data_IF_372656831864
#
_entry.id   IF_372656831864
#
_cell.length_a   1.000
_cell.length_b   1.000
_cell.length_c   1.000
_cell.angle_alpha   90.00
_cell.angle_beta   90.00
_cell.angle_gamma   90.00
#
_symmetry.space_group_name_H-M   'P 1'
#
loop_
_entity.id
_entity.type
_entity.pdbx_description
1 polymer ?
#
# COMPACT_ATOMS: atom_id res chain seq x y z
N UNK A 1 -14.91 17.36 10.64
CA UNK A 1 -15.29 15.98 10.94
C UNK A 1 -14.52 14.85 10.68
N UNK A 2 -13.82 15.15 12.02
CA UNK A 2 -12.28 13.57 12.10
C UNK A 2 -13.04 12.30 11.45
N UNK A 3 -12.43 12.03 10.77
CA UNK A 3 -12.83 10.99 9.85
C UNK A 3 -12.50 9.44 11.31
N UNK A 4 -12.86 8.91 11.90
CA UNK A 4 -12.83 8.18 12.90
C UNK A 4 -11.77 7.13 11.95
N UNK A 5 -10.73 6.75 12.55
CA UNK A 5 -10.02 5.63 12.15
C UNK A 5 -10.37 4.65 12.87
N UNK A 6 -10.66 3.43 11.92
CA UNK A 6 -10.81 2.11 12.11
C UNK A 6 -9.97 0.96 11.87
N UNK A 7 -9.97 -0.50 12.31
CA UNK A 7 -9.40 -1.15 11.94
C UNK A 7 -9.85 -1.81 10.85
N UNK A 8 -8.66 -2.02 9.55
CA UNK A 8 -9.13 -2.80 8.55
C UNK A 8 -8.25 -4.24 8.66
N UNK A 9 -8.40 -5.09 8.28
CA UNK A 9 -8.16 -6.31 8.03
C UNK A 9 -7.89 -6.97 6.44
N UNK A 10 -6.17 -7.70 6.09
CA UNK A 10 -6.38 -7.82 4.97
C UNK A 10 -5.38 -8.84 4.51
N UNK A 11 -4.78 -9.48 3.69
CA UNK A 11 -3.98 -10.03 3.20
C UNK A 11 -3.76 -10.93 1.77
N UNK A 12 -3.10 -11.66 2.19
CA UNK A 12 -2.82 -12.46 0.61
C UNK A 12 -4.21 -13.75 0.49
N UNK A 13 -4.40 -13.85 -0.86
CA UNK A 13 -4.58 -15.21 -1.27
C UNK A 13 -4.95 -16.13 -0.27
N UNK A 14 -3.86 -17.05 -0.09
CA UNK A 14 -3.79 -17.92 0.64
C UNK A 14 -3.68 -17.57 1.76
N UNK A 15 -3.98 -16.63 2.55
CA UNK A 15 -4.25 -16.65 4.01
C UNK A 15 -3.17 -16.61 4.47
N UNK A 16 -1.64 -16.85 3.99
CA UNK A 16 -0.63 -16.99 4.48
C UNK A 16 0.14 -15.50 5.21
N UNK A 17 -0.42 -14.74 4.28
CA UNK A 17 0.11 -13.37 4.87
C UNK A 17 -0.85 -12.57 5.53
N UNK A 18 -0.72 -11.78 6.61
CA UNK A 18 -1.94 -11.09 7.19
C UNK A 18 -1.71 -9.95 7.93
N UNK A 19 -2.34 -9.33 8.04
CA UNK A 19 -2.27 -7.30 8.39
C UNK A 19 -3.08 -7.22 8.84
N UNK A 20 -3.09 -5.78 9.86
CA UNK A 20 -3.86 -4.88 10.23
C UNK A 20 -3.49 -3.65 9.80
N UNK A 21 -4.53 -2.84 9.18
CA UNK A 21 -4.12 -1.11 9.38
C UNK A 21 -4.93 -0.61 9.75
N UNK A 22 -4.47 0.54 10.39
CA UNK A 22 -5.45 1.83 11.32
C UNK A 22 -5.52 3.05 9.89
N UNK A 23 -6.94 3.03 9.71
CA UNK A 23 -7.11 4.08 8.66
C UNK A 23 -8.43 4.51 8.63
N UNK A 24 -9.14 5.34 8.35
CA UNK A 24 -10.07 5.70 7.56
C UNK A 24 -10.93 4.93 6.89
N UNK A 25 -12.68 5.07 6.82
CA UNK A 25 -12.99 4.15 5.72
C UNK A 25 -13.46 4.71 4.30
N UNK A 26 -12.71 5.99 4.54
CA UNK A 26 -12.87 6.36 3.13
C UNK A 26 -11.04 6.89 2.76
N UNK A 27 -10.89 6.75 1.32
CA UNK A 27 -9.26 6.24 1.10
C UNK A 27 -8.84 7.02 0.30
N UNK A 28 -7.96 7.46 -0.24
CA UNK A 28 -7.33 7.72 -1.70
C UNK A 28 -6.34 7.03 -2.12
N UNK A 29 -6.53 5.76 -2.96
CA UNK A 29 -5.74 4.66 -3.55
C UNK A 29 -5.06 5.47 -4.94
N UNK A 30 -4.05 5.29 -5.04
CA UNK A 30 -3.48 5.59 -6.51
C UNK A 30 -2.98 4.14 -7.59
N UNK A 31 -2.59 4.44 -8.47
CA UNK A 31 -2.27 3.58 -9.85
C UNK A 31 -1.50 4.03 -10.52
N UNK A 32 -0.65 3.58 -10.49
CA UNK A 32 1.14 3.90 -11.17
C UNK A 32 0.79 3.13 -12.15
N UNK A 33 2.04 4.35 -13.31
CA UNK A 33 1.99 3.28 -14.64
C UNK A 33 3.58 2.85 -14.91
N UNK A 34 4.22 2.87 -14.20
CA UNK A 34 5.88 2.45 -14.04
C UNK A 34 5.53 0.53 -14.06
N UNK A 35 6.88 0.69 -15.16
CA UNK A 35 7.23 -0.94 -15.53
C UNK A 35 6.34 -2.14 -14.46
N UNK A 36 6.94 -2.09 -13.32
CA UNK A 36 6.78 -2.81 -12.22
C UNK A 36 5.09 -2.55 -11.74
N UNK A 37 4.42 -1.37 -11.57
CA UNK A 37 3.14 -1.45 -11.01
C UNK A 37 2.08 -1.70 -11.78
N UNK A 38 2.61 -1.33 -13.45
CA UNK A 38 1.69 -1.88 -14.10
C UNK A 38 1.28 -3.07 -14.75
N UNK A 39 2.51 -3.56 -14.41
CA UNK A 39 2.61 -5.45 -14.53
C UNK A 39 1.59 -5.98 -14.04
N UNK A 40 1.80 -5.30 -12.49
CA UNK A 40 1.03 -5.61 -11.23
C UNK A 40 -0.21 -5.51 -11.23
N UNK A 41 -0.69 -4.43 -11.82
CA UNK A 41 -2.14 -3.89 -11.65
C UNK A 41 -2.38 -3.37 -10.15
N UNK A 42 -1.45 -2.74 -10.14
CA UNK A 42 -2.10 -2.70 -8.34
C UNK A 42 -2.15 -1.16 -8.15
N UNK A 43 -3.17 -0.74 -7.40
CA UNK A 43 -4.05 0.27 -6.97
C UNK A 43 -4.10 -0.42 -5.10
N UNK A 44 -3.11 0.95 -4.91
CA UNK A 44 -2.88 0.57 -3.43
C UNK A 44 -3.20 2.36 -2.53
N UNK A 45 -3.71 2.25 -1.81
CA UNK A 45 -2.81 3.32 -0.77
C UNK A 45 -2.73 3.70 0.41
N UNK A 46 -1.65 4.52 0.82
CA UNK A 46 -0.41 4.52 2.02
C UNK A 46 -1.22 4.88 2.94
N UNK A 47 -0.39 4.53 4.24
CA UNK A 47 -0.51 4.57 5.81
C UNK A 47 0.77 4.67 6.56
N UNK A 48 0.55 5.53 7.37
CA UNK A 48 1.47 5.67 8.58
C UNK A 48 2.38 4.63 8.61
N UNK A 49 3.63 4.04 8.82
CA UNK A 49 3.85 2.74 9.16
C UNK A 49 3.91 2.56 10.88
N UNK A 50 3.54 3.04 11.91
CA UNK A 50 3.25 3.38 12.92
C UNK A 50 1.67 2.58 12.89
N UNK A 51 0.98 2.92 12.04
CA UNK A 51 -0.95 2.58 11.50
C UNK A 51 -0.88 1.32 10.96
N UNK A 52 0.48 0.38 10.72
CA UNK A 52 0.59 -1.04 9.94
C UNK A 52 1.05 -2.03 11.03
N UNK A 53 0.62 -3.34 11.07
CA UNK A 53 0.50 -4.33 12.14
C UNK A 53 0.48 -5.67 11.08
N UNK A 54 2.10 -6.00 10.66
CA UNK A 54 2.09 -7.16 10.06
C UNK A 54 1.98 -8.66 11.42
N UNK A 55 1.19 -9.62 11.02
CA UNK A 55 0.46 -10.87 12.22
C UNK A 55 2.16 -11.82 11.83
N UNK A 56 2.28 -12.03 13.20
CA UNK A 56 3.57 -12.67 13.65
C UNK A 56 3.88 -13.86 12.75
N UNK A 57 2.81 -14.72 12.23
CA UNK A 57 3.26 -15.67 11.07
C UNK A 57 3.36 -15.36 9.53
N UNK A 58 3.03 -14.05 9.71
CA UNK A 58 2.87 -13.64 8.11
C UNK A 58 4.27 -13.69 7.47
N UNK A 59 5.34 -13.41 8.19
CA UNK A 59 6.64 -12.47 7.61
C UNK A 59 7.36 -13.96 6.85
N UNK A 60 6.96 -15.12 7.34
CA UNK A 60 7.58 -16.52 6.85
C UNK A 60 7.22 -16.64 5.60
N UNK A 61 6.51 -15.97 5.47
CA UNK A 61 5.79 -15.96 3.54
C UNK A 61 5.79 -14.61 2.97
N UNK A 62 6.78 -13.79 3.13
CA UNK A 62 7.02 -12.80 2.88
C UNK A 62 8.47 -13.34 1.91
N UNK A 63 8.23 -12.87 0.72
CA UNK A 63 9.93 -12.37 -0.34
C UNK A 63 9.80 -11.25 -1.09
N UNK A 64 10.73 -9.98 -0.86
CA UNK A 64 10.92 -8.83 -1.37
C UNK A 64 11.59 -9.09 -2.62
N UNK A 65 11.23 -8.18 -3.73
CA UNK A 65 11.97 -7.73 -4.64
C UNK A 65 11.78 -6.63 -4.55
N UNK A 66 13.34 -5.93 -5.39
CA UNK A 66 13.90 -4.27 -5.31
C UNK A 66 14.78 -3.92 -7.01
N UNK A 67 14.70 -2.77 -6.95
CA UNK A 67 14.98 -3.00 -8.12
C UNK A 67 15.16 -1.14 -8.51
N UNK A 68 16.06 -0.66 -9.84
CA UNK A 68 16.17 0.94 -9.37
C UNK A 68 16.98 1.23 -8.10
N UNK A 69 16.36 2.59 -7.61
CA UNK A 69 16.87 3.11 -6.47
C UNK A 69 16.54 2.00 -5.12
N UNK A 70 16.57 1.15 -5.23
CA UNK A 70 15.90 -0.01 -4.18
C UNK A 70 15.72 0.19 -3.02
N UNK A 71 14.76 1.79 -3.19
CA UNK A 71 14.10 2.49 -2.11
C UNK A 71 12.55 1.49 -1.95
N UNK A 72 12.32 1.38 -2.81
CA UNK A 72 10.98 0.35 -2.52
C UNK A 72 11.39 -1.03 -2.27
N UNK A 73 10.06 -1.07 -1.35
CA UNK A 73 9.99 -2.85 -1.22
C UNK A 73 9.08 -3.34 -1.50
N UNK A 74 9.17 -4.16 -2.72
CA UNK A 74 7.94 -4.95 -3.35
C UNK A 74 7.42 -5.78 -2.56
N UNK A 75 7.00 -6.14 -1.57
CA UNK A 75 6.84 -7.70 -0.99
C UNK A 75 5.31 -7.87 -1.77
N UNK A 76 5.88 -9.81 -1.50
CA UNK A 76 4.69 -10.48 -2.15
C UNK A 76 4.48 -11.84 -0.83
N UNK A 77 3.40 -12.31 -1.26
CA UNK A 77 3.50 -13.62 -0.64
C UNK A 77 4.48 -15.43 -1.40
N UNK A 78 5.05 -15.86 -1.24
CA UNK A 78 5.83 -16.46 -1.39
C UNK A 78 5.12 -17.71 -2.16
N UNK A 79 3.88 -17.79 -1.38
CA UNK A 79 3.69 -19.09 -1.68
C UNK A 79 2.25 -18.82 -2.84
N UNK A 80 1.33 -17.63 -2.98
CA UNK A 80 0.70 -17.21 -4.04
C UNK A 80 0.86 -15.89 -4.78
N UNK A 81 2.16 -15.28 -4.76
CA UNK A 81 2.52 -14.16 -5.30
C UNK A 81 1.66 -13.05 -5.08
N UNK A 82 0.40 -12.82 -4.87
CA UNK A 82 0.13 -11.48 -4.04
C UNK A 82 0.77 -10.57 -3.37
N UNK A 83 0.80 -9.97 -3.81
CA UNK A 83 1.84 -8.39 -3.13
C UNK A 83 -0.03 -8.10 -2.37
N UNK A 84 -0.09 -8.06 -0.96
CA UNK A 84 -1.22 -7.71 -0.43
C UNK A 84 -0.84 -5.87 0.21
N UNK A 85 0.75 -6.12 0.51
CA UNK A 85 1.15 -4.55 0.84
C UNK A 85 2.76 -4.30 0.78
N UNK A 86 3.18 -3.33 0.29
CA UNK A 86 4.74 -2.91 -0.32
C UNK A 86 5.12 -1.60 0.56
N UNK A 87 6.19 -1.58 0.78
CA UNK A 87 7.29 -0.16 1.42
C UNK A 87 7.62 0.80 -0.20
N UNK A 88 6.42 1.89 -0.17
CA UNK A 88 6.51 2.65 -1.56
C UNK A 88 7.87 3.39 -1.89
N UNK A 89 8.45 3.82 -2.99
CA UNK A 89 9.77 4.81 -2.82
C UNK A 89 9.13 6.49 -2.70
N UNK A 90 8.01 6.54 -2.62
CA UNK A 90 7.12 7.70 -2.30
C UNK A 90 7.10 8.23 -1.06
N UNK A 91 7.36 7.20 -0.39
CA UNK A 91 6.45 7.06 1.19
C UNK A 91 7.42 6.00 1.96
N UNK A 92 8.58 6.53 1.84
CA UNK A 92 9.66 5.10 2.97
C UNK A 92 9.23 5.20 3.76
N UNK A 93 8.66 6.27 4.97
CA UNK A 93 7.77 5.84 6.56
C UNK A 93 6.55 5.78 6.52
N UNK A 94 6.00 4.54 5.24
CA UNK A 94 4.77 4.35 4.95
C UNK A 94 4.19 3.13 4.22
N UNK A 95 3.55 2.51 4.53
CA UNK A 95 3.12 1.04 4.10
C UNK A 95 1.95 1.19 2.61
N UNK A 96 2.65 0.84 1.60
CA UNK A 96 1.38 0.77 0.94
C UNK A 96 -0.07 -0.46 1.25
N UNK A 97 -0.68 0.00 0.72
CA UNK A 97 -1.89 -1.59 0.57
C UNK A 97 -2.70 -1.81 -0.32
N UNK A 98 -2.14 -2.86 -1.16
CA UNK A 98 -3.30 -3.18 -2.19
C UNK A 98 -4.42 -3.50 -2.05
N UNK A 99 -5.67 -2.66 -2.52
CA UNK A 99 -7.21 -2.20 -2.10
C UNK A 99 -7.34 -3.60 -2.17
N UNK A 100 -7.59 -4.17 -3.32
CA UNK A 100 -7.90 -5.43 -3.43
C UNK A 100 -7.89 -6.38 -2.37
N UNK A 101 -6.69 -6.48 -1.71
CA UNK A 101 -6.37 -6.87 -0.61
C UNK A 101 -6.95 -6.74 0.79
N UNK A 102 -7.82 -5.85 1.24
CA UNK A 102 -8.22 -5.46 2.40
C UNK A 102 -9.55 -6.14 2.80
N UNK A 103 -10.09 -6.74 3.46
CA UNK A 103 -11.13 -7.74 4.02
C UNK A 103 -12.53 -7.00 3.53
N UNK A 104 -13.52 -7.38 3.05
CA UNK A 104 -14.69 -6.80 2.75
C UNK A 104 -15.25 -5.99 4.30
N UNK A 105 -16.20 -5.09 3.88
CA UNK A 105 -16.66 -4.41 5.04
C UNK A 105 -16.53 -3.49 5.55
N UNK A 106 -15.50 -2.99 5.30
CA UNK A 106 -14.73 -1.42 6.29
C UNK A 106 -14.22 -0.55 5.53
N UNK A 107 -13.97 -0.96 4.35
CA UNK A 107 -13.58 0.79 3.06
C UNK A 107 -15.05 0.81 2.33
N UNK A 108 -15.31 2.08 2.95
CA UNK A 108 -16.66 2.89 2.23
C UNK A 108 -16.83 3.79 1.09
N UNK A 109 -15.51 4.43 0.87
CA UNK A 109 -15.19 5.32 -0.28
C UNK A 109 -13.98 4.89 -0.54
N UNK A 110 -13.45 4.58 -2.04
CA UNK A 110 -12.18 4.92 -2.48
C UNK A 110 -12.33 5.96 -3.35
N UNK A 111 -11.42 7.18 -3.31
CA UNK A 111 -10.95 7.93 -4.70
C UNK A 111 -9.49 7.42 -5.36
N UNK A 112 -9.73 6.95 -6.82
CA UNK A 112 -8.80 6.54 -7.10
C UNK A 112 -7.79 7.66 -7.97
N UNK A 113 -6.45 7.62 -7.90
CA UNK A 113 -5.72 9.21 -8.22
C UNK A 113 -4.74 8.01 -9.13
N UNK A 114 -4.61 8.84 -10.61
CA UNK A 114 -3.10 8.22 -11.39
C UNK A 114 -2.14 8.80 -10.88
N UNK A 115 -0.70 8.19 -10.89
CA UNK A 115 0.46 8.46 -10.89
C UNK A 115 0.91 8.04 -12.00
N UNK A 116 1.82 9.20 -12.37
CA UNK A 116 2.81 8.88 -13.49
C UNK A 116 4.11 8.25 -13.79
N UNK A 117 4.50 7.22 -12.81
CA UNK A 117 5.91 6.54 -12.39
C UNK A 117 6.46 6.31 -13.49
N UNK A 118 5.98 6.64 -14.95
CA UNK A 118 7.05 6.91 -15.77
C UNK A 118 8.41 8.28 -15.66
N UNK A 119 7.18 8.85 -15.49
CA UNK A 119 7.96 10.56 -14.92
C UNK A 119 7.73 11.09 -13.52
N UNK A 120 8.85 9.41 -12.80
CA UNK A 120 8.29 9.82 -11.05
C UNK A 120 8.48 11.49 -10.54
N UNK A 121 9.50 12.14 -11.35
CA UNK A 121 10.28 13.44 -10.13
C UNK A 121 8.59 14.51 -10.07
N UNK A 122 8.40 14.21 -11.60
CA UNK A 122 7.23 15.42 -11.91
C UNK A 122 6.24 15.30 -11.16
N UNK A 123 5.83 13.66 -11.32
CA UNK A 123 4.29 13.21 -10.62
C UNK A 123 4.93 13.64 -8.95
N UNK A 124 5.58 13.05 -8.39
CA UNK A 124 6.30 13.09 -7.04
C UNK A 124 5.82 14.65 -6.79
N UNK A 125 6.52 15.87 -7.51
CA UNK A 125 6.37 16.84 -6.94
C UNK A 125 5.36 17.24 -7.13
N UNK A 126 4.22 16.87 -7.76
CA UNK A 126 2.63 17.80 -8.42
C UNK A 126 1.65 17.13 -7.89
N UNK A 127 1.81 15.60 -7.42
CA UNK A 127 0.77 14.99 -6.39
C UNK A 127 0.35 15.21 -5.15
N UNK A 128 1.52 15.56 -4.37
CA UNK A 128 1.53 15.29 -2.76
C UNK A 128 1.08 13.50 -1.98
N UNK A 129 1.35 13.14 -2.99
CA UNK A 129 1.50 11.67 -2.49
C UNK A 129 2.33 11.40 -1.53
N UNK A 130 3.86 12.07 -1.01
CA UNK A 130 3.99 12.26 -0.25
C UNK A 130 3.75 12.25 1.83
N UNK A 131 2.23 13.12 1.22
CA UNK A 131 1.38 13.37 2.65
C UNK A 131 0.69 12.11 3.09
N UNK A 132 0.46 11.36 2.01
CA UNK A 132 -0.27 10.34 2.57
C UNK A 132 -0.27 9.14 3.46
N UNK A 133 1.34 9.41 4.05
CA UNK A 133 2.21 8.29 5.11
C UNK A 133 2.32 9.63 6.56
N UNK A 134 1.94 10.79 6.41
CA UNK A 134 2.10 11.75 7.66
C UNK A 134 1.03 11.42 8.38
N UNK A 135 0.94 11.30 9.49
CA UNK A 135 0.10 11.25 10.77
C UNK A 135 -0.49 12.55 10.67
N UNK A 136 -1.81 12.98 10.29
CA UNK A 136 -2.52 14.43 10.37
C UNK A 136 -2.35 14.78 12.08
N UNK A 137 -1.72 15.41 13.04
CA UNK A 137 -1.87 15.47 13.78
C UNK A 137 -3.32 16.82 14.17
#
# INVERSE_FOLDING_TARGET
MDSETMVHCGGCHCKNVRWKVYATSSVVAWECNCSDCYMRANVNFVVPAEHFELLEDSRKFLTIYTFGTHTAKHTFCKVCGITSFFYPRSNPDGVAITLRCVDPGTLTHVEIKKFDGRNWESSYNGTGISSCSKVQS
#
